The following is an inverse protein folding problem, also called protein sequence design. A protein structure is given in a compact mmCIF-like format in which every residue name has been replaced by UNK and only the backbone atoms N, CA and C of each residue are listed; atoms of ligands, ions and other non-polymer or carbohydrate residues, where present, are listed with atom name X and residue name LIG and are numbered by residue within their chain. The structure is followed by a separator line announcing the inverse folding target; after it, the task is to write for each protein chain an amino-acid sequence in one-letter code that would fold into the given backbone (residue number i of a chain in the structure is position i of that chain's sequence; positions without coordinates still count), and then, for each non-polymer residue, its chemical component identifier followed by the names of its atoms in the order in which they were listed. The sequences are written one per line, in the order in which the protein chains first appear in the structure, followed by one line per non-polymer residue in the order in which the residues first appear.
data_IF_258957366539
#
_entry.id   IF_258957366539
#
_cell.length_a   1.000
_cell.length_b   1.000
_cell.length_c   1.000
_cell.angle_alpha   90.00
_cell.angle_beta   90.00
_cell.angle_gamma   90.00
#
_symmetry.space_group_name_H-M   'P 1'
#
loop_
_entity.id
_entity.type
_entity.pdbx_description
1 polymer ?
#
# COMPACT_ATOMS: atom_id res chain seq x y z
N UNK A 1 6.18 19.66 4.27
CA UNK A 1 5.90 18.16 3.99
C UNK A 1 4.69 17.89 4.60
N UNK A 2 3.38 17.38 4.18
CA UNK A 2 1.76 17.60 4.48
C UNK A 2 2.32 16.17 5.25
N UNK A 3 2.04 16.18 6.53
CA UNK A 3 1.47 14.85 7.84
C UNK A 3 0.39 13.67 6.89
N UNK A 4 0.64 12.70 7.25
CA UNK A 4 -0.32 11.77 6.71
C UNK A 4 -0.96 12.03 7.73
N UNK A 5 -1.14 12.59 8.68
CA UNK A 5 -2.36 12.38 9.78
C UNK A 5 -3.24 13.74 8.92
N UNK A 6 -2.62 14.75 8.59
CA UNK A 6 -3.77 15.94 7.57
C UNK A 6 -4.19 15.36 6.41
N UNK A 7 -3.39 14.81 5.44
CA UNK A 7 -4.01 13.90 4.49
C UNK A 7 -5.01 12.67 4.87
N UNK A 8 -4.46 12.14 5.59
CA UNK A 8 -5.94 11.14 6.14
C UNK A 8 -7.06 11.94 6.80
N UNK A 9 -7.27 12.75 7.42
CA UNK A 9 -8.43 13.67 7.83
C UNK A 9 -8.82 14.57 6.35
N UNK A 10 -7.92 14.74 5.57
CA UNK A 10 -8.79 15.75 4.28
C UNK A 10 -10.20 14.34 3.82
N UNK A 11 -10.32 12.93 3.72
CA UNK A 11 -11.07 12.35 3.00
C UNK A 11 -10.98 10.86 4.54
N UNK A 12 -11.49 10.97 5.67
CA UNK A 12 -10.86 9.94 6.60
C UNK A 12 -11.84 8.54 6.02
N UNK A 13 -12.87 8.76 5.71
CA UNK A 13 -13.96 7.12 4.91
C UNK A 13 -12.93 7.13 3.67
N UNK A 14 -12.68 7.54 2.54
CA UNK A 14 -12.01 7.26 1.79
C UNK A 14 -10.77 6.63 2.04
N UNK A 15 -10.02 7.10 2.58
CA UNK A 15 -8.50 6.50 2.79
C UNK A 15 -8.24 5.42 3.99
N UNK A 16 -9.28 5.37 4.71
CA UNK A 16 -8.99 3.95 5.96
C UNK A 16 -9.09 2.79 5.27
N UNK A 17 -9.68 2.55 3.74
CA UNK A 17 -9.52 1.40 3.39
C UNK A 17 -8.36 1.46 1.94
N UNK A 18 -7.79 0.17 1.89
CA UNK A 18 -7.08 0.31 0.16
C UNK A 18 -5.73 0.55 1.06
N UNK A 19 -4.61 0.32 2.21
CA UNK A 19 -4.09 0.15 2.45
C UNK A 19 -3.30 -0.57 2.38
N UNK A 20 -1.66 -1.06 1.76
CA UNK A 20 -1.44 -2.21 1.73
C UNK A 20 -1.52 -3.68 2.85
N UNK A 21 -1.76 -4.65 2.06
CA UNK A 21 -1.70 -5.79 3.57
C UNK A 21 -0.78 -6.10 4.21
N UNK A 22 0.88 -5.87 3.81
CA UNK A 22 1.73 -5.75 4.60
C UNK A 22 2.80 -4.57 4.53
N UNK A 23 3.31 -4.76 6.10
CA UNK A 23 4.40 -3.43 5.77
C UNK A 23 5.30 -4.39 6.65
N UNK A 24 6.47 -3.75 6.00
CA UNK A 24 7.96 -4.44 6.16
C UNK A 24 8.66 -3.59 6.89
N UNK A 25 9.21 -3.56 8.16
CA UNK A 25 10.44 -3.04 8.59
C UNK A 25 11.59 -3.35 8.71
N UNK A 26 12.97 -3.01 8.20
CA UNK A 26 13.88 -3.80 8.79
C UNK A 26 15.34 -2.77 9.00
N UNK A 27 15.78 -2.61 9.26
CA UNK A 27 17.27 -1.45 9.52
C UNK A 27 16.97 -0.17 9.32
N UNK A 28 16.08 0.48 9.45
CA UNK A 28 15.12 2.13 9.27
C UNK A 28 14.30 1.79 8.13
N UNK A 29 14.43 1.27 7.17
CA UNK A 29 13.85 0.96 6.11
C UNK A 29 12.35 0.48 6.41
N UNK A 30 10.94 0.85 5.88
CA UNK A 30 9.71 0.85 5.75
C UNK A 30 9.04 0.86 4.39
N UNK A 31 8.72 -0.46 4.36
CA UNK A 31 8.17 -0.49 2.80
C UNK A 31 6.55 -1.55 2.84
N UNK A 32 5.40 -0.70 2.35
CA UNK A 32 4.33 -1.05 1.86
C UNK A 32 4.15 -2.25 1.25
N UNK A 33 3.63 -3.19 1.02
CA UNK A 33 3.93 -4.63 0.01
C UNK A 33 2.08 -4.58 -0.31
N UNK A 34 1.37 -4.78 -1.50
CA UNK A 34 -0.30 -5.29 -1.32
C UNK A 34 0.45 -6.61 -2.31
N UNK A 35 0.00 -7.92 -1.86
CA UNK A 35 0.24 -8.94 -2.15
C UNK A 35 -1.13 -8.92 -3.34
N UNK A 36 -1.15 -9.42 -4.41
CA UNK A 36 -1.74 -10.37 -5.34
C UNK A 36 -2.19 -11.32 -6.05
N UNK A 37 -2.61 -12.49 -6.07
CA UNK A 37 -2.53 -14.07 -6.61
C UNK A 37 -3.34 -13.70 -7.75
N UNK A 38 -4.60 -13.85 -8.15
CA UNK A 38 -5.07 -14.20 -9.15
C UNK A 38 -6.36 -12.62 -9.38
N UNK A 39 -6.28 -11.82 -8.38
CA UNK A 39 -6.78 -10.82 -8.86
C UNK A 39 -5.99 -9.79 -8.84
N UNK A 40 -6.53 -8.44 -8.94
CA UNK A 40 -5.96 -7.02 -9.78
C UNK A 40 -5.96 -6.50 -8.49
N UNK A 41 -5.17 -5.30 -8.44
CA UNK A 41 -5.75 -3.81 -7.24
C UNK A 41 -7.26 -3.46 -7.14
N UNK A 42 -7.64 -3.37 -6.25
CA UNK A 42 -8.85 -2.80 -6.19
C UNK A 42 -8.91 -1.26 -5.82
N UNK A 43 -10.10 -0.58 -6.53
CA UNK A 43 -10.18 0.96 -7.08
C UNK A 43 -9.59 1.40 -5.40
N UNK A 44 -10.24 1.08 -4.01
CA UNK A 44 -9.64 1.92 -2.88
C UNK A 44 -8.21 1.78 -2.85
N UNK A 45 -7.84 0.39 -3.12
CA UNK A 45 -6.04 0.40 -3.00
C UNK A 45 -5.31 1.43 -3.61
N UNK A 46 -5.95 1.51 -5.33
CA UNK A 46 -5.81 2.48 -6.20
C UNK A 46 -5.40 4.19 -5.30
N UNK A 47 -6.70 4.10 -4.91
CA UNK A 47 -6.65 5.60 -4.68
C UNK A 47 -5.77 5.92 -3.25
N UNK A 48 -5.77 4.97 -2.12
CA UNK A 48 -5.17 5.25 -1.34
C UNK A 48 -3.55 4.98 -1.30
N UNK A 49 -2.93 4.16 -2.49
CA UNK A 49 -1.72 3.94 -2.77
C UNK A 49 -1.15 5.35 -2.82
N UNK A 50 -1.72 5.94 -4.23
CA UNK A 50 -1.55 6.65 -5.21
C UNK A 50 -1.38 8.25 -4.17
N UNK A 51 -2.40 8.58 -3.50
CA UNK A 51 -2.76 9.57 -2.34
C UNK A 51 -1.42 9.56 -1.45
N UNK A 52 -1.02 8.33 -0.64
CA UNK A 52 -0.42 8.16 0.45
C UNK A 52 1.19 8.24 0.13
N UNK A 53 1.09 7.63 -1.28
CA UNK A 53 2.89 8.01 -1.78
C UNK A 53 3.47 8.94 -1.86
N UNK A 54 3.04 10.02 -1.91
CA UNK A 54 3.03 11.67 -2.06
C UNK A 54 3.76 11.96 -0.83
N UNK A 55 3.03 11.66 0.44
CA UNK A 55 2.88 11.96 1.46
C UNK A 55 3.78 11.34 2.89
N UNK A 56 3.93 10.30 2.78
CA UNK A 56 4.78 9.52 3.00
C UNK A 56 6.22 8.99 2.69
N UNK A 57 7.12 8.95 3.53
CA UNK A 57 8.86 8.82 2.69
C UNK A 57 8.94 7.32 2.26
N UNK A 58 8.45 6.33 2.83
CA UNK A 58 8.39 5.29 2.40
C UNK A 58 7.91 4.32 1.43
N UNK A 59 8.47 3.12 1.09
CA UNK A 59 7.92 2.60 -0.30
C UNK A 59 6.80 2.15 -0.56
N UNK A 60 5.74 1.88 -1.43
CA UNK A 60 5.07 1.50 -1.73
C UNK A 60 5.70 0.39 -3.28
N UNK A 61 5.07 -1.13 -2.94
CA UNK A 61 5.55 -2.16 -3.73
C UNK A 61 4.02 -3.07 -3.85
N UNK A 62 3.60 -3.74 -5.17
CA UNK A 62 2.71 -4.82 -5.37
C UNK A 62 3.66 -5.37 -5.75
N UNK A 63 3.13 -7.05 -5.24
CA UNK A 63 3.67 -8.38 -5.06
C UNK A 63 2.83 -8.97 -5.65
N UNK A 64 2.86 -10.02 -6.88
CA UNK A 64 1.82 -10.50 -8.11
C UNK A 64 2.53 -11.98 -7.40
N UNK A 65 2.55 -12.96 -6.42
CA UNK A 65 2.11 -14.13 -5.94
C UNK A 65 1.71 -15.53 -7.49
N UNK A 66 3.04 -16.21 -8.22
CA UNK A 66 2.52 -17.61 -8.69
C UNK A 66 2.70 -18.56 -8.40
N UNK A 67 1.59 -19.57 -8.53
CA UNK A 67 1.99 -20.82 -7.72
C UNK A 67 3.11 -21.55 -8.43
N UNK A 68 4.26 -22.13 -7.58
CA UNK A 68 4.70 -22.94 -7.75
C UNK A 68 4.51 -24.71 -8.58
N UNK A 69 4.84 -24.70 -9.70
CA UNK A 69 4.98 -25.91 -10.22
C UNK A 69 6.16 -26.98 -9.59
N UNK A 70 6.10 -27.55 -9.14
CA UNK A 70 7.05 -28.78 -8.89
C UNK A 70 6.77 -29.64 -9.90
N UNK A 71 7.95 -29.99 -10.36
CA UNK A 71 8.25 -31.18 -11.65
C UNK A 71 8.28 -32.37 -11.00
#
# INVERSE_FOLDING_TARGET
MKNIAIKFSEDPYKYRAGWPGLILIRDGDVQFVEIKTSDKLHLSQIYTISAMKSVVPYKFKVVRLKKFKNK
#
